data_IF_667421538725
#
_entry.id   IF_667421538725
#
_cell.length_a   1.000
_cell.length_b   1.000
_cell.length_c   1.000
_cell.angle_alpha   90.00
_cell.angle_beta   90.00
_cell.angle_gamma   90.00
#
_symmetry.space_group_name_H-M   'P 1'
#
loop_
_entity.id
_entity.type
_entity.pdbx_description
1 polymer ?
#
# COMPACT_ATOMS: atom_id res chain seq x y z
N UNK A 1 42.14 31.10 29.16
CA UNK A 1 40.83 30.94 30.28
C UNK A 1 39.76 30.09 28.92
N UNK A 2 39.14 29.15 29.66
CA UNK A 2 38.64 28.56 28.81
C UNK A 2 38.88 26.85 28.29
N UNK A 3 40.00 26.84 28.14
CA UNK A 3 40.53 25.68 28.14
C UNK A 3 41.31 24.50 29.31
N UNK A 4 40.84 23.51 29.50
CA UNK A 4 41.00 22.49 29.90
C UNK A 4 42.51 21.74 29.71
N UNK A 5 43.44 21.97 31.13
CA UNK A 5 44.76 21.61 31.05
C UNK A 5 44.70 20.38 31.56
N UNK A 6 46.03 19.37 30.87
CA UNK A 6 46.50 18.59 31.65
C UNK A 6 46.60 18.16 32.89
N UNK A 7 46.24 17.16 33.69
CA UNK A 7 46.68 16.91 34.72
C UNK A 7 45.97 18.35 36.07
N UNK A 8 45.08 19.13 35.37
CA UNK A 8 44.41 20.30 36.48
C UNK A 8 43.38 19.37 36.86
N UNK A 9 43.20 19.36 38.18
CA UNK A 9 41.96 19.19 38.63
C UNK A 9 40.37 19.55 38.15
N UNK A 10 38.96 19.29 37.95
CA UNK A 10 37.83 19.52 38.04
C UNK A 10 37.05 19.26 39.37
N UNK A 11 36.55 20.18 39.98
CA UNK A 11 36.26 20.71 41.19
C UNK A 11 34.81 20.36 41.45
N UNK A 12 34.04 19.56 41.65
CA UNK A 12 32.42 19.29 41.67
C UNK A 12 32.13 19.58 43.15
N UNK A 13 30.90 19.90 43.38
CA UNK A 13 29.97 20.32 44.47
C UNK A 13 29.89 19.06 45.60
N UNK A 14 28.98 19.18 46.11
CA UNK A 14 29.02 18.61 47.21
C UNK A 14 28.14 17.15 46.37
N UNK A 15 27.31 17.35 45.78
CA UNK A 15 26.20 16.27 44.47
C UNK A 15 27.08 15.54 43.32
N UNK A 16 28.24 16.32 43.29
CA UNK A 16 28.74 15.62 42.27
C UNK A 16 28.65 16.26 40.93
N UNK A 17 28.09 17.67 41.23
CA UNK A 17 27.35 18.32 40.05
C UNK A 17 28.61 19.41 39.29
N UNK A 18 28.66 19.61 37.66
CA UNK A 18 29.35 20.14 37.50
C UNK A 18 27.99 21.58 36.64
N UNK A 19 27.78 22.85 37.34
CA UNK A 19 27.11 23.54 36.41
C UNK A 19 27.81 24.95 35.87
N UNK A 20 27.19 25.60 34.95
CA UNK A 20 27.75 27.00 34.33
C UNK A 20 28.55 26.91 32.93
N UNK A 21 28.54 25.57 32.26
CA UNK A 21 29.31 25.37 31.09
C UNK A 21 28.42 25.72 30.26
N UNK A 22 29.27 26.81 29.59
CA UNK A 22 28.30 27.81 28.25
C UNK A 22 28.13 26.87 27.19
N UNK A 23 30.02 26.03 26.79
CA UNK A 23 30.20 25.22 25.87
C UNK A 23 30.64 24.10 26.33
N UNK A 24 30.50 22.78 25.99
CA UNK A 24 31.21 21.68 26.19
C UNK A 24 31.06 20.85 25.49
N UNK A 25 32.94 20.52 24.99
CA UNK A 25 33.51 20.27 24.00
C UNK A 25 34.22 18.23 24.24
N UNK A 26 33.76 17.88 23.93
CA UNK A 26 33.83 16.20 23.87
C UNK A 26 34.94 15.86 22.64
N UNK A 27 36.18 15.42 22.58
CA UNK A 27 36.68 14.86 21.61
C UNK A 27 36.77 13.62 21.25
N UNK A 28 36.60 12.98 22.07
CA UNK A 28 36.18 11.28 21.82
C UNK A 28 34.78 11.16 22.50
N UNK A 29 34.20 9.76 23.35
CA UNK A 29 32.86 9.47 23.72
C UNK A 29 32.56 10.35 24.97
N UNK A 30 31.18 10.63 24.59
CA UNK A 30 30.29 11.04 25.94
C UNK A 30 29.34 9.92 26.63
N UNK A 31 30.14 8.81 27.49
CA UNK A 31 29.54 8.04 27.95
C UNK A 31 28.51 8.62 29.02
N UNK A 32 26.92 8.84 28.99
CA UNK A 32 25.96 9.05 29.61
C UNK A 32 25.30 8.06 29.99
N UNK A 33 24.26 7.73 31.22
CA UNK A 33 23.21 6.61 31.46
C UNK A 33 22.07 7.27 30.89
N UNK A 34 22.06 8.97 30.89
CA UNK A 34 20.71 9.74 30.50
C UNK A 34 21.16 10.50 30.05
N UNK A 35 20.45 11.29 28.58
CA UNK A 35 20.53 12.75 28.30
C UNK A 35 19.65 13.29 28.08
N UNK A 36 19.26 14.54 28.95
CA UNK A 36 18.17 15.46 28.65
C UNK A 36 18.65 16.69 27.69
N UNK A 37 17.98 16.88 26.91
CA UNK A 37 18.04 18.08 26.47
C UNK A 37 16.82 18.51 25.93
N UNK A 38 16.53 20.19 26.48
CA UNK A 38 15.52 21.17 26.67
C UNK A 38 15.68 21.79 25.50
N UNK A 39 16.72 21.29 24.45
CA UNK A 39 16.63 22.37 23.10
C UNK A 39 16.61 21.43 21.86
N UNK A 40 17.12 21.81 21.04
CA UNK A 40 17.50 21.32 19.66
C UNK A 40 18.83 20.25 19.81
N UNK A 41 18.40 19.20 19.19
CA UNK A 41 20.35 18.30 18.95
C UNK A 41 20.08 18.49 17.90
N UNK A 42 21.36 18.83 16.95
CA UNK A 42 22.07 18.62 16.14
C UNK A 42 23.26 17.23 15.71
N UNK A 43 22.83 16.34 14.75
CA UNK A 43 23.48 15.43 14.71
C UNK A 43 23.95 15.93 13.14
N UNK A 44 24.91 16.29 13.16
CA UNK A 44 25.82 15.93 11.85
C UNK A 44 26.47 15.06 10.60
N UNK A 45 25.90 13.96 12.02
CA UNK A 45 26.32 12.42 11.38
C UNK A 45 24.91 11.33 11.57
N UNK A 46 25.56 10.34 11.57
CA UNK A 46 24.54 9.36 11.17
C UNK A 46 23.90 9.30 13.39
N UNK A 47 22.40 8.79 13.27
CA UNK A 47 21.74 8.31 14.66
C UNK A 47 22.02 6.79 14.34
N UNK A 48 22.57 6.51 15.28
CA UNK A 48 22.41 5.04 15.50
C UNK A 48 21.77 4.58 17.12
N UNK A 49 20.92 3.79 16.98
CA UNK A 49 19.91 3.59 17.92
C UNK A 49 20.02 2.09 18.23
N UNK A 50 21.23 1.94 19.43
CA UNK A 50 21.68 0.46 19.81
C UNK A 50 21.25 0.10 21.06
N UNK A 51 20.01 -0.69 20.82
CA UNK A 51 19.25 -1.05 22.60
C UNK A 51 20.06 -2.45 22.50
N UNK A 52 20.17 -3.09 23.75
CA UNK A 52 20.08 -4.19 24.00
C UNK A 52 19.03 -5.37 23.77
N UNK A 53 17.57 -4.58 23.77
CA UNK A 53 16.67 -5.61 23.04
C UNK A 53 15.89 -4.73 22.17
N UNK A 54 15.48 -3.59 22.57
CA UNK A 54 14.73 -3.01 21.38
C UNK A 54 15.21 -1.68 20.95
N UNK A 55 15.68 -1.02 20.08
CA UNK A 55 15.79 0.16 19.94
C UNK A 55 14.41 1.16 19.35
N UNK A 56 14.09 2.29 20.14
CA UNK A 56 13.03 2.65 19.61
C UNK A 56 13.19 4.51 19.41
N UNK A 57 12.37 4.87 18.32
CA UNK A 57 12.50 6.54 17.97
C UNK A 57 10.36 6.76 18.74
N UNK A 58 10.90 7.20 19.53
CA UNK A 58 9.59 7.57 20.35
C UNK A 58 8.90 8.80 20.38
N UNK A 59 7.69 9.37 19.74
CA UNK A 59 7.34 10.46 19.85
C UNK A 59 6.27 10.58 21.15
N UNK A 60 6.34 11.60 21.94
CA UNK A 60 5.74 11.65 23.06
C UNK A 60 4.35 12.48 22.99
N UNK A 61 4.20 13.50 21.86
CA UNK A 61 3.30 14.27 21.48
C UNK A 61 3.21 13.78 20.02
N UNK A 62 2.29 14.74 19.76
CA UNK A 62 2.31 15.18 18.07
C UNK A 62 3.19 15.74 17.46
N UNK A 63 3.85 14.99 16.63
CA UNK A 63 5.46 14.95 15.93
C UNK A 63 5.13 14.73 14.33
N UNK A 64 6.69 15.43 13.66
CA UNK A 64 6.29 15.03 12.40
C UNK A 64 7.84 14.70 12.02
N UNK A 65 7.94 13.93 10.91
CA UNK A 65 9.29 13.65 10.18
C UNK A 65 9.37 14.23 8.93
N UNK A 66 10.17 15.69 9.03
CA UNK A 66 10.44 16.35 7.63
C UNK A 66 11.16 15.91 7.08
N UNK A 67 10.73 15.69 5.65
CA UNK A 67 12.15 15.14 4.38
C UNK A 67 12.68 16.19 3.82
N UNK A 68 13.55 16.15 3.03
CA UNK A 68 14.15 16.84 1.94
C UNK A 68 13.25 17.27 0.88
N UNK A 69 13.22 18.59 -0.07
CA UNK A 69 12.19 18.66 -0.96
C UNK A 69 12.76 18.09 -2.30
N UNK A 70 11.51 17.90 -3.09
CA UNK A 70 12.37 17.55 -4.71
C UNK A 70 12.99 16.49 -4.53
N UNK A 71 12.99 15.54 -3.92
CA UNK A 71 14.09 14.68 -4.31
C UNK A 71 13.60 12.81 -4.05
N UNK A 72 14.09 12.54 -4.99
CA UNK A 72 13.88 11.19 -5.48
C UNK A 72 13.63 9.60 -4.45
N UNK A 73 14.26 9.94 -3.34
CA UNK A 73 14.58 9.12 -2.23
C UNK A 73 14.37 10.25 -0.73
N UNK A 74 13.71 10.67 -0.87
CA UNK A 74 13.57 11.78 0.74
C UNK A 74 13.76 11.34 2.16
N UNK A 75 13.33 9.70 2.24
CA UNK A 75 13.46 8.71 3.03
C UNK A 75 13.07 7.47 2.86
N UNK A 76 13.87 6.42 3.18
CA UNK A 76 14.00 5.33 3.23
C UNK A 76 13.91 4.36 4.24
N UNK A 77 12.98 3.24 4.27
CA UNK A 77 13.06 2.27 5.08
C UNK A 77 13.65 0.81 4.27
N UNK A 78 14.95 0.72 4.56
CA UNK A 78 15.48 -0.63 4.56
C UNK A 78 16.05 -1.21 4.83
N UNK A 79 16.84 -2.51 4.30
CA UNK A 79 17.15 -3.58 5.09
C UNK A 79 18.81 -3.86 4.34
N UNK A 80 19.96 -3.04 4.69
CA UNK A 80 21.42 -3.35 4.10
C UNK A 80 21.40 -3.09 2.28
N UNK A 81 20.62 -1.14 2.06
CA UNK A 81 20.54 -0.59 0.75
C UNK A 81 19.41 -1.55 -0.45
N UNK A 82 18.48 -2.61 0.65
CA UNK A 82 17.23 -2.97 -0.30
C UNK A 82 16.12 -2.45 0.26
N UNK A 83 15.62 -1.39 -0.17
CA UNK A 83 14.19 -0.58 0.14
C UNK A 83 12.84 -1.43 0.22
N UNK A 84 12.22 -0.81 1.21
CA UNK A 84 11.05 -1.53 1.53
C UNK A 84 10.00 -0.66 1.23
N UNK A 85 9.95 1.02 1.50
CA UNK A 85 9.24 2.26 1.07
C UNK A 85 9.65 3.27 1.19
N UNK A 86 9.71 3.78 0.60
CA UNK A 86 10.46 5.20 -0.04
C UNK A 86 9.18 5.94 -0.46
N UNK A 87 9.81 7.50 0.17
CA UNK A 87 8.82 9.01 0.25
C UNK A 87 9.84 9.30 -1.21
N UNK A 88 8.82 9.82 -2.12
CA UNK A 88 9.24 10.44 -2.89
C UNK A 88 8.72 11.89 -2.87
N UNK A 89 9.72 12.48 -2.82
CA UNK A 89 9.28 14.31 -2.77
C UNK A 89 9.67 15.37 -4.06
N UNK A 90 9.92 14.60 -5.25
CA UNK A 90 9.90 14.94 -6.66
C UNK A 90 8.99 15.70 -6.62
N UNK A 91 8.90 17.01 -7.36
CA UNK A 91 8.28 17.92 -7.72
C UNK A 91 7.05 17.43 -9.11
N UNK A 92 5.85 17.57 -8.93
CA UNK A 92 5.07 17.11 -9.68
C UNK A 92 5.09 15.43 -9.61
N UNK A 93 5.40 14.80 -9.07
CA UNK A 93 5.84 13.26 -8.81
C UNK A 93 6.10 12.47 -7.70
N UNK A 94 5.41 13.46 -6.71
CA UNK A 94 5.26 12.62 -5.29
C UNK A 94 4.57 11.81 -4.92
N UNK A 95 5.19 10.52 -4.11
CA UNK A 95 4.79 8.97 -4.30
C UNK A 95 4.92 8.49 -3.01
N UNK A 96 4.75 7.50 -2.39
CA UNK A 96 4.98 6.55 -1.23
C UNK A 96 4.88 5.67 -2.22
N UNK A 97 6.10 4.80 -2.46
CA UNK A 97 6.63 3.68 -3.28
C UNK A 97 6.56 2.35 -2.56
N UNK A 98 6.22 1.31 -2.61
CA UNK A 98 6.28 0.18 -2.13
C UNK A 98 6.91 -0.87 -2.58
N UNK A 99 8.55 -0.85 -2.27
CA UNK A 99 9.50 -1.90 -3.17
C UNK A 99 9.28 -3.25 -3.00
N UNK A 100 8.45 -3.71 -2.26
CA UNK A 100 8.04 -5.38 -1.43
C UNK A 100 6.54 -5.44 -1.87
N UNK A 101 5.89 -6.38 -1.75
CA UNK A 101 4.61 -6.96 -1.43
C UNK A 101 4.40 -6.31 -0.41
N UNK A 102 3.05 -5.45 -0.29
CA UNK A 102 2.45 -5.07 0.64
C UNK A 102 1.28 -6.13 1.07
N UNK A 103 1.20 -6.39 2.12
CA UNK A 103 0.10 -7.14 2.70
C UNK A 103 -0.49 -5.95 3.96
N UNK A 104 -2.11 -6.60 3.97
CA UNK A 104 -2.73 -5.73 4.67
C UNK A 104 -4.08 -6.25 5.63
N UNK A 105 -3.54 -7.07 6.70
CA UNK A 105 -4.40 -7.62 7.03
C UNK A 105 -5.41 -7.28 8.52
N UNK A 106 -5.69 -6.25 7.57
CA UNK A 106 -7.29 -5.29 7.62
C UNK A 106 -8.53 -4.95 6.95
N UNK A 107 -9.41 -4.53 6.79
CA UNK A 107 -9.93 -3.06 5.99
C UNK A 107 -8.97 -2.16 5.34
N UNK A 108 -9.18 -2.35 3.94
CA UNK A 108 -8.73 -0.82 3.08
C UNK A 108 -9.78 -0.47 2.87
N UNK A 109 -10.21 0.85 3.03
CA UNK A 109 -10.62 2.34 1.96
C UNK A 109 -10.24 2.95 1.32
N UNK A 110 -10.72 3.30 -0.26
CA UNK A 110 -9.85 3.94 -0.65
C UNK A 110 -10.81 4.83 -1.07
N UNK A 111 -10.54 6.49 -1.11
CA UNK A 111 -11.33 7.41 -1.48
C UNK A 111 -11.08 8.32 -2.45
N UNK A 112 -10.49 7.37 -3.66
CA UNK A 112 -9.79 8.09 -4.93
C UNK A 112 -9.55 6.50 -5.93
N UNK A 113 -9.49 6.64 -7.37
CA UNK A 113 -9.24 6.06 -8.07
C UNK A 113 -8.42 4.68 -8.27
N UNK A 114 -8.51 3.57 -8.30
CA UNK A 114 -7.47 2.48 -8.46
C UNK A 114 -7.30 2.45 -9.96
N UNK A 115 -5.82 2.76 -9.61
CA UNK A 115 -5.36 1.88 -11.00
C UNK A 115 -4.39 0.64 -10.84
N UNK A 116 -4.70 -0.05 -11.35
CA UNK A 116 -3.64 -1.75 -11.69
C UNK A 116 -3.14 -1.42 -12.86
N UNK A 117 -1.56 -1.60 -13.38
CA UNK A 117 -0.93 -1.52 -14.22
C UNK A 117 -1.04 -0.21 -15.08
N UNK A 118 -0.11 0.18 -16.10
CA UNK A 118 0.05 0.69 -17.36
C UNK A 118 -0.62 0.60 -18.51
N UNK A 119 -0.54 1.29 -19.34
CA UNK A 119 -0.89 0.66 -20.71
C UNK A 119 0.20 0.30 -21.42
N UNK A 120 -0.06 -0.80 -22.11
CA UNK A 120 0.73 -2.33 -22.79
C UNK A 120 1.25 -3.14 -21.44
N UNK A 121 1.15 -2.84 -20.08
CA UNK A 121 1.09 -3.69 -19.12
C UNK A 121 0.12 -4.11 -17.97
N UNK A 122 -0.42 -4.77 -17.97
CA UNK A 122 -1.99 -4.45 -17.06
C UNK A 122 -1.18 -5.95 -15.99
N UNK A 123 -1.97 -5.97 -15.35
CA UNK A 123 -1.66 -6.85 -14.18
C UNK A 123 -2.92 -7.83 -14.12
N UNK A 124 -2.92 -9.05 -13.22
CA UNK A 124 -4.05 -9.69 -12.73
C UNK A 124 -4.97 -8.98 -11.24
N UNK A 125 -6.15 -9.06 -11.33
CA UNK A 125 -6.75 -8.32 -10.35
C UNK A 125 -8.06 -9.19 -9.61
N UNK A 126 -7.50 -10.08 -8.66
CA UNK A 126 -8.65 -10.81 -8.30
C UNK A 126 -9.37 -10.87 -6.82
N UNK A 127 -10.30 -11.45 -6.87
CA UNK A 127 -11.39 -11.07 -5.83
C UNK A 127 -11.52 -12.03 -5.14
N UNK A 128 -11.40 -12.82 -4.26
CA UNK A 128 -12.13 -14.46 -3.70
C UNK A 128 -13.32 -14.27 -2.93
N UNK A 129 -14.13 -15.01 -3.24
CA UNK A 129 -15.35 -15.56 -2.79
C UNK A 129 -14.68 -16.31 -1.27
N UNK A 130 -15.78 -16.74 -0.62
CA UNK A 130 -16.23 -17.86 0.87
C UNK A 130 -15.58 -18.83 0.26
N UNK A 131 -16.26 -19.10 -1.30
CA UNK A 131 -16.40 -20.83 -1.33
C UNK A 131 -15.13 -21.28 -1.94
N UNK A 132 -14.54 -22.28 -1.77
CA UNK A 132 -13.36 -23.00 -2.39
C UNK A 132 -13.31 -22.67 -4.15
N UNK A 133 -12.42 -21.83 -4.44
CA UNK A 133 -12.11 -21.52 -5.92
C UNK A 133 -13.23 -20.95 -6.62
N UNK A 134 -14.07 -20.14 -5.50
CA UNK A 134 -14.79 -18.87 -6.30
C UNK A 134 -14.10 -17.83 -6.22
N UNK A 135 -13.81 -16.84 -7.50
CA UNK A 135 -13.06 -16.12 -7.68
C UNK A 135 -13.82 -14.94 -8.82
N UNK A 136 -13.90 -13.81 -8.37
CA UNK A 136 -14.21 -12.74 -9.82
C UNK A 136 -12.17 -12.16 -10.17
N UNK A 137 -11.95 -12.46 -11.00
CA UNK A 137 -10.27 -11.58 -12.31
C UNK A 137 -10.72 -11.12 -12.85
N UNK A 138 -9.82 -9.93 -13.50
CA UNK A 138 -9.79 -8.96 -14.34
C UNK A 138 -8.30 -10.27 -14.97
N UNK A 139 -8.19 -11.00 -15.64
CA UNK A 139 -7.06 -11.84 -16.09
C UNK A 139 -6.61 -10.89 -17.37
N UNK A 140 -5.12 -9.96 -17.14
CA UNK A 140 -4.40 -9.17 -17.95
C UNK A 140 -4.32 -9.93 -19.21
N UNK A 141 -3.68 -11.34 -19.20
CA UNK A 141 -3.10 -12.47 -20.34
C UNK A 141 -4.58 -12.22 -21.26
N UNK A 142 -5.37 -12.12 -20.87
CA UNK A 142 -6.92 -12.43 -21.89
C UNK A 142 -7.50 -11.74 -22.07
N UNK A 143 -7.47 -10.57 -21.29
CA UNK A 143 -7.85 -9.28 -21.74
C UNK A 143 -9.48 -9.45 -20.56
N UNK A 144 -9.70 -10.65 -20.45
CA UNK A 144 -10.86 -10.59 -19.77
C UNK A 144 -11.32 -10.43 -18.46
N UNK A 145 -12.76 -10.49 -18.34
CA UNK A 145 -13.14 -10.43 -16.54
C UNK A 145 -13.77 -12.02 -16.65
N UNK A 146 -13.12 -12.70 -15.56
CA UNK A 146 -13.57 -14.29 -15.43
C UNK A 146 -14.33 -14.29 -14.19
N UNK A 147 -15.34 -15.30 -14.30
CA UNK A 147 -16.04 -15.74 -12.81
C UNK A 147 -15.58 -16.96 -12.87
N UNK A 148 -15.64 -17.62 -11.69
CA UNK A 148 -14.88 -19.15 -11.33
C UNK A 148 -15.30 -19.73 -10.42
N UNK A 149 -15.36 -21.01 -10.25
CA UNK A 149 -15.62 -21.84 -8.81
C UNK A 149 -17.12 -21.66 -8.10
N UNK A 150 -18.19 -21.32 -9.38
CA UNK A 150 -19.16 -20.96 -8.58
C UNK A 150 -19.40 -19.49 -8.31
N UNK A 151 -18.48 -18.51 -8.63
CA UNK A 151 -19.13 -17.01 -8.64
C UNK A 151 -19.66 -16.77 -9.62
N UNK A 152 -20.80 -15.94 -9.38
CA UNK A 152 -21.78 -15.53 -10.91
C UNK A 152 -22.00 -14.10 -10.35
N UNK A 153 -22.68 -13.86 -11.28
CA UNK A 153 -22.87 -12.10 -11.62
C UNK A 153 -24.32 -12.28 -11.66
N UNK A 154 -25.04 -11.48 -10.47
CA UNK A 154 -25.98 -10.66 -10.43
C UNK A 154 -26.31 -9.53 -11.40
N UNK A 155 -27.05 -9.69 -11.86
CA UNK A 155 -27.25 -8.23 -13.03
C UNK A 155 -29.07 -7.78 -12.97
N UNK A 156 -29.51 -6.67 -11.97
CA UNK A 156 -31.40 -6.54 -12.06
C UNK A 156 -31.62 -6.16 -13.44
N UNK A 157 -33.05 -6.31 -13.56
CA UNK A 157 -33.62 -6.71 -14.85
C UNK A 157 -33.16 -5.16 -15.65
N UNK A 158 -33.21 -4.85 -16.68
CA UNK A 158 -32.68 -3.74 -17.67
C UNK A 158 -31.61 -3.54 -17.71
N UNK A 159 -30.69 -3.55 -16.72
CA UNK A 159 -29.47 -3.14 -16.60
C UNK A 159 -28.17 -3.64 -16.97
N UNK A 160 -28.15 -4.87 -17.62
CA UNK A 160 -27.16 -5.38 -18.49
C UNK A 160 -27.45 -4.69 -19.93
N UNK A 161 -26.16 -4.38 -20.32
CA UNK A 161 -26.15 -3.73 -21.26
C UNK A 161 -24.84 -4.43 -22.64
N UNK A 162 -25.02 -4.51 -23.49
CA UNK A 162 -24.62 -5.31 -24.64
C UNK A 162 -24.15 -3.88 -25.80
N UNK A 163 -23.22 -3.80 -25.71
CA UNK A 163 -22.23 -2.57 -26.36
C UNK A 163 -23.09 -1.24 -26.13
N UNK A 164 -24.02 -0.94 -26.82
CA UNK A 164 -25.16 0.03 -26.17
C UNK A 164 -26.11 0.36 -26.04
N UNK A 165 -26.69 -1.22 -26.32
CA UNK A 165 -28.00 -1.65 -26.07
C UNK A 165 -28.49 -2.23 -24.79
N UNK A 166 -29.32 -2.23 -23.78
CA UNK A 166 -29.68 -2.53 -22.77
C UNK A 166 -30.35 -3.78 -23.16
N UNK A 167 -30.27 -4.87 -22.60
CA UNK A 167 -30.86 -6.56 -22.60
C UNK A 167 -32.29 -6.14 -21.96
N UNK A 168 -33.30 -5.75 -22.69
CA UNK A 168 -34.30 -5.38 -21.70
C UNK A 168 -35.39 -7.32 -21.18
N UNK A 169 -34.97 -8.24 -21.67
CA UNK A 169 -35.72 -9.12 -21.83
C UNK A 169 -34.96 -9.89 -19.72
N UNK A 170 -36.13 -10.23 -19.93
CA UNK A 170 -35.89 -11.13 -18.24
C UNK A 170 -35.15 -12.01 -18.19
N UNK A 171 -35.06 -12.74 -17.13
CA UNK A 171 -34.02 -14.12 -17.29
C UNK A 171 -35.29 -15.25 -17.68
N UNK A 172 -36.50 -15.03 -17.00
CA UNK A 172 -37.16 -15.72 -17.53
C UNK A 172 -37.57 -15.97 -19.09
N UNK A 173 -37.90 -14.67 -19.74
CA UNK A 173 -37.85 -14.56 -21.32
C UNK A 173 -36.27 -15.49 -21.94
N UNK A 174 -35.37 -14.74 -21.84
CA UNK A 174 -34.19 -15.42 -21.86
C UNK A 174 -34.02 -17.35 -21.63
N UNK A 175 -34.58 -17.58 -20.97
CA UNK A 175 -34.43 -19.28 -20.66
C UNK A 175 -35.37 -19.46 -21.65
N UNK A 176 -36.18 -18.78 -22.46
CA UNK A 176 -37.21 -19.94 -22.95
C UNK A 176 -36.05 -20.21 -24.72
N UNK A 177 -35.01 -19.95 -24.70
CA UNK A 177 -34.06 -20.17 -25.39
C UNK A 177 -33.19 -21.71 -25.47
N UNK A 178 -33.05 -21.95 -24.02
CA UNK A 178 -32.37 -23.00 -23.02
C UNK A 178 -33.04 -24.00 -24.06
N UNK A 179 -32.04 -24.92 -24.37
CA UNK A 179 -32.25 -26.07 -24.74
C UNK A 179 -33.26 -26.46 -25.68
N UNK A 180 -33.25 -25.44 -26.64
CA UNK A 180 -33.96 -25.56 -28.15
C UNK A 180 -32.80 -26.21 -29.11
N UNK A 181 -33.49 -26.86 -29.97
CA UNK A 181 -32.68 -27.39 -31.11
C UNK A 181 -33.53 -26.65 -32.19
N UNK A 182 -32.94 -26.21 -32.90
CA UNK A 182 -33.41 -25.87 -34.42
C UNK A 182 -34.31 -26.98 -35.44
N UNK A 183 -35.17 -26.57 -35.94
CA UNK A 183 -36.26 -27.47 -36.67
C UNK A 183 -36.61 -28.36 -35.86
N UNK A 184 -37.18 -27.87 -34.49
CA UNK A 184 -37.67 -28.59 -33.40
C UNK A 184 -38.88 -27.83 -32.53
N UNK A 185 -39.96 -28.15 -32.76
CA UNK A 185 -40.81 -27.24 -31.58
C UNK A 185 -40.73 -28.16 -30.43
N UNK A 186 -40.73 -27.60 -29.33
CA UNK A 186 -40.77 -27.77 -27.83
C UNK A 186 -40.95 -27.37 -27.08
N UNK A 187 -42.45 -27.79 -26.23
CA UNK A 187 -43.48 -27.04 -25.45
C UNK A 187 -43.04 -25.99 -24.59
N UNK A 188 -43.43 -24.60 -24.61
CA UNK A 188 -42.97 -23.44 -23.50
C UNK A 188 -41.63 -23.10 -23.91
N UNK A 189 -41.05 -23.17 -25.06
CA UNK A 189 -39.74 -22.87 -25.49
C UNK A 189 -39.91 -21.79 -26.53
N UNK A 190 -38.87 -20.87 -27.16
CA UNK A 190 -38.86 -20.02 -28.18
C UNK A 190 -38.95 -21.40 -29.65
N UNK A 191 -39.24 -20.82 -31.46
CA UNK A 191 -38.90 -21.72 -32.25
C UNK A 191 -37.89 -21.37 -32.68
N UNK A 192 -36.97 -21.64 -32.80
CA UNK A 192 -35.81 -21.51 -33.93
C UNK A 192 -35.70 -22.06 -35.44
N UNK A 193 -35.77 -22.20 -36.33
CA UNK A 193 -35.70 -22.86 -37.69
C UNK A 193 -34.67 -23.24 -37.82
N UNK A 194 -34.38 -24.02 -38.39
CA UNK A 194 -32.71 -24.96 -38.97
C UNK A 194 -32.77 -23.99 -40.21
N UNK A 195 -31.54 -24.81 -40.74
CA UNK A 195 -30.80 -24.07 -41.92
C UNK A 195 -31.71 -23.88 -43.34
N UNK A 196 -32.91 -24.65 -43.59
CA UNK A 196 -33.65 -24.56 -44.48
C UNK A 196 -35.04 -24.01 -44.44
N UNK A 197 -34.95 -22.68 -43.17
CA UNK A 197 -36.11 -22.65 -42.38
C UNK A 197 -37.44 -22.80 -42.25
N UNK A 198 -37.01 -24.51 -41.74
CA UNK A 198 -38.26 -25.20 -41.56
C UNK A 198 -38.60 -25.47 -40.03
N UNK A 199 -39.43 -25.56 -39.58
CA UNK A 199 -39.71 -26.03 -38.06
C UNK A 199 -40.28 -27.58 -37.56
#
# INVERSE_FOLDING_TARGET
VGTAVASKAVILDSNKDYTGIRNFTVSGELDAATGDFSGAVDIAGDLTLSAGADGALTFGVASSVKVIDNNAAALVFEEADNAYMTFVTTNSSEAVKFDKALDINAAVQIDATVTVGVNDTGYDVKFFGDAASAFMIWDASADDLILSGGAGLIVPDGQFTLGSTAVTSTAAELNLVDGITAGTVIASKAIITDSNIDI
#
